data_IF_738354271632
#
_entry.id   IF_738354271632
#
_cell.length_a   1.000
_cell.length_b   1.000
_cell.length_c   1.000
_cell.angle_alpha   90.00
_cell.angle_beta   90.00
_cell.angle_gamma   90.00
#
_symmetry.space_group_name_H-M   'P 1'
#
loop_
_entity.id
_entity.type
_entity.pdbx_description
1 polymer ?
#
# COMPACT_ATOMS: atom_id res chain seq x y z
N UNK A 1 -5.03 22.74 2.01
CA UNK A 1 -4.98 21.20 2.06
C UNK A 1 -5.74 20.02 0.86
N UNK A 2 -5.72 19.69 0.05
CA UNK A 2 -6.21 18.89 -0.80
C UNK A 2 -6.27 17.65 -0.27
N UNK A 3 -7.22 17.01 0.03
CA UNK A 3 -7.70 15.52 0.33
C UNK A 3 -7.39 14.91 -0.77
N UNK A 4 -6.83 13.21 -1.09
CA UNK A 4 -6.26 12.92 -2.29
C UNK A 4 -6.80 11.14 -2.02
N UNK A 5 -7.49 10.88 -2.85
CA UNK A 5 -7.40 9.10 -2.41
C UNK A 5 -6.91 8.78 -4.03
N UNK A 6 -5.82 8.11 -3.59
CA UNK A 6 -5.04 7.20 -5.20
C UNK A 6 -5.09 5.58 -5.22
N UNK A 7 -5.43 5.21 -6.16
CA UNK A 7 -5.55 3.74 -6.53
C UNK A 7 -4.67 3.28 -7.40
N UNK A 8 -4.19 2.32 -7.63
CA UNK A 8 -3.39 1.50 -8.22
C UNK A 8 -3.94 -0.40 -8.61
N UNK A 9 -3.81 -0.78 -9.49
CA UNK A 9 -3.81 -2.18 -9.36
C UNK A 9 -2.82 -2.38 -10.86
N UNK A 10 -2.28 -3.64 -10.71
CA UNK A 10 -1.59 -4.15 -11.10
C UNK A 10 -1.57 -5.14 -11.20
N UNK A 11 -2.07 -6.26 -12.60
CA UNK A 11 -2.74 -7.45 -12.93
C UNK A 11 -0.88 -8.17 -13.35
N UNK A 12 -0.46 -9.29 -12.71
CA UNK A 12 0.53 -9.89 -13.52
C UNK A 12 -0.24 -11.43 -14.22
N UNK A 13 1.09 -11.73 -14.82
CA UNK A 13 0.91 -13.59 -15.62
C UNK A 13 0.50 -14.24 -14.88
N UNK A 14 0.54 -14.09 -13.36
CA UNK A 14 0.36 -15.67 -12.71
C UNK A 14 0.69 -14.98 -11.40
N UNK A 15 -0.30 -15.83 -9.86
CA UNK A 15 0.46 -15.76 -8.35
C UNK A 15 1.80 -15.56 -8.06
N UNK A 16 2.38 -16.22 -8.76
CA UNK A 16 3.98 -16.13 -8.48
C UNK A 16 4.39 -15.01 -9.06
N UNK A 17 4.44 -14.31 -9.86
CA UNK A 17 4.59 -12.93 -10.69
C UNK A 17 4.31 -12.15 -9.93
N UNK A 18 3.42 -12.09 -9.55
CA UNK A 18 2.46 -10.82 -8.54
C UNK A 18 3.07 -10.76 -7.14
N UNK A 19 3.19 -12.47 -6.06
CA UNK A 19 3.94 -12.57 -5.13
C UNK A 19 5.40 -11.90 -5.31
N UNK A 20 6.27 -11.66 -6.04
CA UNK A 20 7.73 -11.72 -6.16
C UNK A 20 7.53 -10.53 -6.26
N UNK A 21 6.96 -9.64 -6.83
CA UNK A 21 6.70 -8.03 -7.10
C UNK A 21 6.31 -7.42 -5.94
N UNK A 22 5.39 -8.20 -5.14
CA UNK A 22 4.81 -7.72 -3.39
C UNK A 22 6.07 -7.70 -2.68
N UNK A 23 6.67 -9.15 -2.38
CA UNK A 23 7.74 -9.49 -1.65
C UNK A 23 9.14 -8.45 -1.64
N UNK A 24 9.45 -7.58 -2.72
CA UNK A 24 10.39 -6.46 -3.12
C UNK A 24 9.98 -4.97 -2.52
N UNK A 25 8.72 -5.32 -2.04
CA UNK A 25 8.13 -4.04 -1.64
C UNK A 25 9.01 -3.34 -0.46
N UNK A 26 8.46 -4.26 0.53
CA UNK A 26 9.70 -4.22 2.30
C UNK A 26 10.68 -3.81 2.15
N UNK A 27 11.54 -4.67 1.07
CA UNK A 27 13.23 -4.24 1.27
C UNK A 27 13.49 -2.72 0.40
N UNK A 28 12.40 -2.73 -0.54
CA UNK A 28 12.70 -1.04 -1.25
C UNK A 28 12.27 0.05 -0.71
N UNK A 29 11.00 -0.31 -0.01
CA UNK A 29 10.45 0.66 1.05
C UNK A 29 11.49 1.16 1.85
N UNK A 30 11.76 -0.05 2.92
CA UNK A 30 12.94 -0.02 4.01
C UNK A 30 14.26 1.31 3.56
N UNK A 31 14.81 0.29 2.22
CA UNK A 31 15.79 1.89 1.65
C UNK A 31 15.12 2.93 1.38
N UNK A 32 14.04 3.11 0.94
CA UNK A 32 13.68 4.83 0.56
C UNK A 32 13.41 5.07 2.30
N UNK A 33 12.80 4.36 3.42
CA UNK A 33 12.84 4.97 4.85
C UNK A 33 14.55 5.73 5.36
N UNK A 34 15.01 4.42 4.85
CA UNK A 34 16.81 4.75 5.90
C UNK A 34 17.47 6.01 5.56
N UNK A 35 17.23 6.65 4.01
CA UNK A 35 17.11 7.86 3.49
C UNK A 35 17.03 8.88 4.20
N UNK A 36 15.99 8.65 5.35
CA UNK A 36 14.88 9.96 6.24
C UNK A 36 15.08 11.34 5.41
N UNK A 37 14.70 11.08 4.46
CA UNK A 37 14.27 12.43 3.42
C UNK A 37 13.39 13.30 3.74
N UNK A 38 13.79 14.61 3.95
CA UNK A 38 12.26 15.75 4.32
C UNK A 38 11.24 15.02 3.91
N UNK A 39 10.23 15.13 4.57
CA UNK A 39 8.62 15.20 4.52
C UNK A 39 8.27 13.67 3.79
N UNK A 40 9.15 12.97 3.64
CA UNK A 40 8.90 11.53 3.61
C UNK A 40 9.22 10.60 4.74
N UNK A 41 8.52 10.89 6.15
CA UNK A 41 9.51 10.00 7.13
C UNK A 41 7.88 8.90 7.23
N UNK A 42 7.94 7.49 7.04
CA UNK A 42 7.24 6.99 7.87
C UNK A 42 7.99 5.86 8.01
N UNK A 43 6.45 4.63 8.46
CA UNK A 43 6.75 3.36 8.94
C UNK A 43 6.33 2.46 8.22
N UNK A 44 7.19 1.04 8.20
CA UNK A 44 6.54 0.06 7.85
C UNK A 44 5.91 -1.13 8.36
N UNK A 45 4.92 -1.90 7.96
CA UNK A 45 3.71 -2.41 8.84
C UNK A 45 3.73 -3.55 7.80
N UNK A 46 3.49 -4.80 8.55
CA UNK A 46 3.29 -6.10 7.77
C UNK A 46 1.89 -6.73 8.56
N UNK A 47 1.10 -6.41 8.67
CA UNK A 47 -0.30 -6.62 9.19
C UNK A 47 -0.56 -8.05 8.69
N UNK A 48 -0.48 -8.74 7.54
CA UNK A 48 -0.51 -10.13 7.45
C UNK A 48 0.21 -10.55 6.13
N UNK A 49 0.50 -11.67 5.87
CA UNK A 49 0.93 -12.13 4.77
C UNK A 49 1.20 -11.32 3.42
N UNK A 50 -0.13 -11.01 3.18
CA UNK A 50 -0.52 -10.13 1.89
C UNK A 50 -0.90 -8.68 1.83
N UNK A 51 0.07 -8.16 2.71
CA UNK A 51 -0.84 -6.81 3.08
C UNK A 51 0.67 -5.65 3.69
N UNK A 52 1.15 -5.20 3.11
CA UNK A 52 2.23 -4.42 3.56
C UNK A 52 1.42 -2.55 3.57
N UNK A 53 1.85 -2.40 5.05
CA UNK A 53 1.59 -0.97 4.94
C UNK A 53 2.73 0.31 5.58
N UNK A 54 2.23 0.94 4.64
CA UNK A 54 3.08 2.62 5.20
C UNK A 54 2.27 3.73 6.13
N UNK A 55 2.96 4.11 7.22
CA UNK A 55 2.30 4.85 8.43
C UNK A 55 3.05 6.11 8.08
N UNK A 56 2.51 7.31 7.95
CA UNK A 56 3.18 8.58 8.51
C UNK A 56 1.74 9.65 8.99
N UNK A 57 2.10 10.33 9.42
CA UNK A 57 1.42 11.70 10.13
C UNK A 57 0.43 12.36 9.10
N UNK A 58 0.75 12.22 7.79
CA UNK A 58 0.26 13.06 6.53
C UNK A 58 -0.32 12.30 5.46
N UNK A 59 0.25 11.56 5.26
CA UNK A 59 -0.37 10.05 4.42
C UNK A 59 -0.21 8.69 4.95
N UNK A 60 -1.10 7.83 4.58
CA UNK A 60 -0.99 6.32 4.53
C UNK A 60 -1.36 5.56 3.41
N UNK A 61 -0.20 4.69 2.99
CA UNK A 61 -0.31 3.56 1.64
C UNK A 61 -0.72 2.12 2.04
N UNK A 62 -1.56 1.78 1.63
CA UNK A 62 -1.75 0.37 1.64
C UNK A 62 -1.42 -0.55 0.41
N UNK A 63 -1.00 -1.51 0.30
CA UNK A 63 -0.50 -2.54 -0.83
C UNK A 63 -1.28 -3.88 -0.23
N UNK A 64 -1.93 -4.51 -1.03
CA UNK A 64 -2.33 -5.90 -0.90
C UNK A 64 -2.28 -7.07 -2.37
N UNK A 65 -1.82 -7.99 -1.88
CA UNK A 65 -1.84 -9.11 -2.84
C UNK A 65 -3.30 -10.02 -2.68
N UNK A 66 -3.67 -10.66 -4.11
CA UNK A 66 -4.66 -11.02 -4.05
C UNK A 66 -4.62 -11.97 -5.87
N UNK A 67 -4.35 -13.27 -5.86
CA UNK A 67 -4.02 -14.03 -6.68
C UNK A 67 -2.92 -13.14 -7.67
N UNK A 68 -3.06 -13.09 -8.40
CA UNK A 68 -1.80 -12.49 -9.68
C UNK A 68 -2.10 -10.80 -9.60
N UNK A 69 -3.10 -10.31 -9.21
CA UNK A 69 -3.26 -8.91 -8.55
C UNK A 69 -2.81 -7.97 -6.83
N UNK A 70 -1.65 -7.51 -7.67
CA UNK A 70 -1.30 -6.60 -6.25
C UNK A 70 -2.37 -5.30 -6.57
N UNK A 71 -2.63 -4.83 -5.33
CA UNK A 71 -3.30 -3.18 -5.13
C UNK A 71 -2.64 -2.34 -4.18
N UNK A 72 -2.35 -0.74 -4.83
CA UNK A 72 -1.83 0.04 -4.02
C UNK A 72 -2.50 0.95 -4.01
N UNK A 73 -2.70 1.67 -2.82
CA UNK A 73 -4.44 2.59 -2.59
C UNK A 73 -3.32 3.49 -1.79
N UNK A 74 -2.91 4.71 -1.89
CA UNK A 74 -2.92 5.99 -0.67
C UNK A 74 -3.76 6.84 -0.46
N UNK A 75 -3.54 7.51 0.73
CA UNK A 75 -4.56 8.47 0.89
C UNK A 75 -3.50 9.35 1.98
N UNK A 76 -4.09 10.65 1.47
CA UNK A 76 -3.65 12.08 1.99
C UNK A 76 -4.49 12.54 2.24
N UNK A 77 -3.97 13.63 3.37
CA UNK A 77 -4.86 14.94 4.21
C UNK A 77 -6.44 14.88 4.09
N UNK A 78 -6.65 13.24 4.32
CA UNK A 78 -7.94 12.78 4.75
C UNK A 78 -7.94 12.84 6.96
N UNK A 79 -8.14 13.15 7.48
CA UNK A 79 -8.24 12.55 8.88
C UNK A 79 -8.78 11.32 8.80
N UNK A 80 -7.82 10.18 9.43
CA UNK A 80 -7.78 8.84 9.58
C UNK A 80 -7.93 8.12 7.89
N UNK A 81 -6.38 8.57 7.93
CA UNK A 81 -6.54 8.52 6.38
C UNK A 81 -5.74 6.64 6.48
N UNK A 82 -5.24 6.25 7.60
CA UNK A 82 -5.03 5.14 7.20
C UNK A 82 -6.43 3.74 7.29
N UNK A 83 -7.67 4.22 7.87
CA UNK A 83 -8.82 3.92 8.12
C UNK A 83 -9.52 3.96 6.43
N UNK A 84 -9.26 5.22 5.87
CA UNK A 84 -9.93 5.31 4.68
C UNK A 84 -9.19 4.18 3.49
N UNK A 85 -8.01 4.41 4.05
CA UNK A 85 -6.89 3.26 3.29
C UNK A 85 -7.29 1.74 2.80
N UNK A 86 -7.52 1.63 4.83
CA UNK A 86 -7.67 0.06 4.42
C UNK A 86 -9.98 -0.04 3.75
N UNK A 87 -10.12 0.70 4.09
CA UNK A 87 -11.33 0.54 3.75
C UNK A 87 -12.10 0.77 1.87
N UNK A 88 -10.73 1.21 1.47
CA UNK A 88 -10.52 1.37 0.16
C UNK A 88 -10.39 -0.28 -0.84
N UNK A 89 -9.15 -0.78 -0.47
CA UNK A 89 -8.42 -1.98 -0.33
C UNK A 89 -9.29 -3.00 -0.23
N UNK A 90 -9.94 -2.97 1.20
CA UNK A 90 -11.14 -3.80 1.24
C UNK A 90 -12.08 -4.07 0.01
N UNK A 91 -12.50 -2.88 -0.21
CA UNK A 91 -13.46 -2.37 -1.05
C UNK A 91 -13.35 -2.81 -2.66
N UNK A 92 -12.12 -2.91 -3.30
CA UNK A 92 -11.22 -3.14 -4.20
C UNK A 92 -11.29 -4.98 -4.41
N UNK A 93 -10.58 -5.33 -3.17
CA UNK A 93 -10.26 -6.78 -2.45
C UNK A 93 -11.84 -7.95 -3.09
N UNK A 94 -13.01 -6.79 -2.47
CA UNK A 94 -14.46 -7.64 -2.21
C UNK A 94 -14.47 -7.91 -3.90
N UNK A 95 -14.63 -6.90 -4.88
CA UNK A 95 -15.31 -6.98 -5.97
C UNK A 95 -14.53 -7.72 -7.21
N UNK A 96 -13.20 -7.91 -6.66
CA UNK A 96 -12.66 -9.68 -7.36
C UNK A 96 -12.82 -10.67 -7.36
N UNK A 97 -13.73 -10.89 -6.35
CA UNK A 97 -14.41 -12.80 -6.13
C UNK A 97 -15.39 -12.66 -7.36
#
# INVERSE_FOLDING_TARGET
>A
MAAVVTQGIGIYPDDGAARDAFDRLVPALTACSDMQAKHYDFTIAQPNPSTVALKSDLWNVMYRLQSSVLIDVAVLGLPQSEQTANAVVDAITDRMK
#
